data_IF_470716425281
#
_entry.id   IF_470716425281
#
_cell.length_a   1.000
_cell.length_b   1.000
_cell.length_c   1.000
_cell.angle_alpha   90.00
_cell.angle_beta   90.00
_cell.angle_gamma   90.00
#
_symmetry.space_group_name_H-M   'P 1'
#
loop_
_entity.id
_entity.type
_entity.pdbx_description
1 polymer ?
#
# COMPACT_ATOMS: atom_id res chain seq x y z
N UNK A 1 31.30 17.89 -31.68
CA UNK A 1 30.49 17.08 -30.65
C UNK A 1 29.50 16.52 -31.66
N UNK A 2 29.35 14.50 -31.37
CA UNK A 2 29.27 13.94 -32.24
C UNK A 2 27.74 13.72 -31.44
N UNK A 3 26.68 14.58 -32.52
CA UNK A 3 24.99 14.00 -31.79
C UNK A 3 24.60 12.79 -32.19
N UNK A 4 24.64 12.17 -31.16
CA UNK A 4 24.15 11.05 -31.71
C UNK A 4 22.64 10.96 -31.52
N UNK A 5 21.98 10.14 -32.51
CA UNK A 5 20.55 10.12 -32.34
C UNK A 5 19.80 9.27 -31.38
N UNK A 6 18.55 9.96 -30.62
CA UNK A 6 18.02 9.50 -29.57
C UNK A 6 18.10 7.96 -29.23
N UNK A 7 17.31 7.17 -30.71
CA UNK A 7 17.10 5.63 -30.46
C UNK A 7 18.92 5.21 -30.44
N UNK A 8 19.53 5.41 -30.91
CA UNK A 8 21.23 5.39 -30.67
C UNK A 8 21.42 5.28 -29.33
N UNK A 9 20.74 6.07 -28.55
CA UNK A 9 21.77 6.59 -26.93
C UNK A 9 20.78 5.52 -26.16
N UNK A 10 19.32 4.92 -26.16
CA UNK A 10 18.89 4.12 -25.91
C UNK A 10 19.09 2.98 -26.24
N UNK A 11 19.65 2.22 -27.18
CA UNK A 11 20.02 0.85 -27.52
C UNK A 11 21.01 0.87 -26.95
N UNK A 12 22.08 1.52 -26.80
CA UNK A 12 23.82 1.47 -25.75
C UNK A 12 23.47 1.82 -24.68
N UNK A 13 22.27 1.93 -24.09
CA UNK A 13 22.26 2.35 -22.76
C UNK A 13 23.08 3.57 -22.29
N UNK A 14 22.84 4.57 -23.09
CA UNK A 14 23.79 5.81 -23.30
C UNK A 14 22.90 7.30 -23.02
N UNK A 15 21.64 7.10 -21.97
CA UNK A 15 20.72 8.25 -22.05
C UNK A 15 21.02 8.73 -20.76
N UNK A 16 20.65 9.79 -20.15
CA UNK A 16 21.15 10.40 -18.94
C UNK A 16 20.63 9.65 -18.13
N UNK A 17 19.17 9.18 -18.15
CA UNK A 17 19.23 8.32 -17.17
C UNK A 17 19.48 6.91 -16.43
N UNK A 18 20.14 6.38 -17.71
CA UNK A 18 21.28 5.29 -17.16
C UNK A 18 22.65 5.67 -16.71
N UNK A 19 22.92 7.27 -17.09
CA UNK A 19 23.92 7.39 -16.09
C UNK A 19 23.63 7.43 -14.92
N UNK A 20 22.35 8.46 -14.59
CA UNK A 20 22.23 8.21 -13.29
C UNK A 20 22.02 6.89 -11.98
N UNK A 21 21.71 6.03 -13.10
CA UNK A 21 21.54 4.50 -12.76
C UNK A 21 22.99 4.37 -11.99
N UNK A 22 24.16 4.61 -13.54
CA UNK A 22 25.73 3.86 -12.62
C UNK A 22 26.21 4.73 -12.14
N UNK A 23 25.40 5.97 -11.49
CA UNK A 23 26.37 6.70 -10.65
C UNK A 23 26.13 5.96 -9.08
N UNK A 24 24.74 5.48 -9.05
CA UNK A 24 24.27 5.21 -7.49
C UNK A 24 24.59 3.62 -7.00
N UNK A 25 25.79 3.68 -5.84
CA UNK A 25 26.35 2.43 -5.72
C UNK A 25 24.83 1.53 -4.67
N UNK A 26 23.81 1.00 -5.82
CA UNK A 26 22.79 0.62 -5.13
C UNK A 26 22.72 -0.73 -6.54
N UNK A 27 22.48 -1.78 -6.49
CA UNK A 27 22.13 -2.63 -7.30
C UNK A 27 20.66 -2.03 -8.36
N UNK A 28 20.64 -2.50 -9.61
CA UNK A 28 19.96 -1.67 -10.54
C UNK A 28 18.61 -1.96 -9.95
N UNK A 29 18.39 -3.13 -9.78
CA UNK A 29 17.00 -3.76 -9.41
C UNK A 29 16.36 -3.28 -8.34
N UNK A 30 17.12 -2.88 -7.26
CA UNK A 30 16.66 -2.06 -6.17
C UNK A 30 16.30 -0.23 -6.66
N UNK A 31 16.92 -0.07 -7.00
CA UNK A 31 16.96 1.34 -7.68
C UNK A 31 15.39 1.30 -8.66
N UNK A 32 15.15 0.45 -9.51
CA UNK A 32 13.98 1.00 -10.18
C UNK A 32 12.51 0.01 -9.74
N UNK A 33 12.65 -0.50 -8.25
CA UNK A 33 11.34 -1.58 -7.91
C UNK A 33 10.68 -0.15 -6.93
N UNK A 34 11.71 0.76 -6.61
CA UNK A 34 10.48 2.13 -5.44
C UNK A 34 11.82 3.42 -6.05
N UNK A 35 11.35 4.08 -7.35
CA UNK A 35 12.80 5.22 -7.33
C UNK A 35 11.96 6.11 -6.39
N UNK A 36 10.50 6.45 -6.19
CA UNK A 36 10.40 7.55 -5.43
C UNK A 36 9.90 7.02 -3.46
N UNK A 37 10.86 5.97 -3.29
CA UNK A 37 10.77 5.67 -1.64
C UNK A 37 10.92 7.20 -0.90
N UNK A 38 10.06 7.83 -0.40
CA UNK A 38 10.21 8.49 0.36
C UNK A 38 11.47 8.55 2.29
N UNK A 39 12.09 9.46 1.95
CA UNK A 39 12.94 9.74 2.92
C UNK A 39 12.15 10.31 4.28
N UNK A 40 12.75 9.46 5.11
CA UNK A 40 11.51 9.60 6.68
C UNK A 40 12.89 9.62 8.02
N UNK A 41 12.70 9.78 8.87
CA UNK A 41 13.60 9.88 10.38
C UNK A 41 13.20 7.86 10.43
N UNK A 42 14.22 7.46 11.26
CA UNK A 42 14.62 6.46 11.48
C UNK A 42 13.77 5.92 12.62
N UNK A 43 13.11 6.51 12.88
CA UNK A 43 12.03 6.19 14.28
C UNK A 43 10.73 6.33 14.05
N UNK A 44 10.62 6.73 12.31
CA UNK A 44 9.10 6.59 11.31
C UNK A 44 9.48 5.31 11.02
N UNK A 45 10.24 5.50 10.23
CA UNK A 45 10.91 4.32 9.44
C UNK A 45 10.59 2.95 10.14
N UNK A 46 11.22 2.70 11.48
CA UNK A 46 11.28 1.38 12.11
C UNK A 46 9.98 1.38 12.75
N UNK A 47 9.03 2.05 12.96
CA UNK A 47 7.17 2.26 13.36
C UNK A 47 6.61 1.68 12.19
N UNK A 48 7.03 2.09 10.66
CA UNK A 48 6.41 1.55 9.43
C UNK A 48 6.88 0.36 9.28
N UNK A 49 7.97 0.22 9.61
CA UNK A 49 8.55 -1.52 8.75
C UNK A 49 8.29 -2.51 10.33
N UNK A 50 7.81 -1.91 11.08
CA UNK A 50 6.80 -3.03 12.68
C UNK A 50 5.61 -3.08 12.17
N UNK A 51 4.76 -2.42 11.01
CA UNK A 51 3.69 -2.49 10.47
C UNK A 51 3.81 -3.38 9.26
N UNK A 52 4.24 -2.85 8.38
CA UNK A 52 4.82 -3.65 7.52
C UNK A 52 4.87 -4.80 7.59
N UNK A 53 6.01 -5.35 8.21
CA UNK A 53 5.92 -6.90 9.08
C UNK A 53 5.01 -7.45 9.76
N UNK A 54 4.18 -7.05 10.18
CA UNK A 54 3.19 -7.82 10.64
C UNK A 54 2.01 -8.14 9.48
N UNK A 55 1.83 -7.08 8.45
CA UNK A 55 1.35 -7.07 7.05
C UNK A 55 1.55 -8.46 6.57
N UNK A 56 3.26 -8.27 6.02
CA UNK A 56 3.73 -9.58 5.21
C UNK A 56 3.30 -10.77 6.08
N UNK A 57 3.76 -10.65 7.58
CA UNK A 57 3.29 -11.83 8.22
C UNK A 57 2.29 -12.92 7.87
N UNK A 58 1.27 -11.93 7.59
CA UNK A 58 -0.24 -12.50 7.54
C UNK A 58 -0.30 -13.06 5.65
N UNK A 59 0.75 -12.78 4.84
CA UNK A 59 0.59 -13.09 4.10
C UNK A 59 1.81 -13.78 3.45
N UNK A 60 3.03 -14.87 4.63
CA UNK A 60 3.62 -15.33 3.65
C UNK A 60 2.94 -17.15 4.20
N UNK A 61 2.84 -18.04 3.33
CA UNK A 61 2.51 -19.30 3.25
C UNK A 61 3.70 -19.86 4.14
N UNK A 62 3.42 -20.64 5.14
CA UNK A 62 4.26 -21.46 5.90
C UNK A 62 4.79 -21.04 7.06
N UNK A 63 4.78 -19.18 7.27
CA UNK A 63 4.79 -18.79 8.27
C UNK A 63 4.53 -19.16 9.30
N UNK A 64 4.61 -18.97 10.66
CA UNK A 64 3.56 -18.79 12.02
C UNK A 64 3.06 -17.77 11.55
N UNK A 65 2.00 -17.30 11.54
CA UNK A 65 1.28 -15.98 12.23
C UNK A 65 1.08 -14.88 13.20
N UNK A 66 1.37 -16.34 14.29
CA UNK A 66 1.53 -15.26 15.46
C UNK A 66 2.28 -15.23 16.14
N UNK A 67 3.52 -15.45 15.74
CA UNK A 67 4.55 -15.62 16.34
C UNK A 67 5.71 -14.35 16.16
N UNK A 68 5.84 -13.55 17.11
CA UNK A 68 7.03 -12.20 17.23
C UNK A 68 7.71 -12.55 16.88
N UNK A 69 8.78 -14.18 16.79
CA UNK A 69 10.52 -14.02 16.39
C UNK A 69 10.24 -14.35 14.60
N UNK A 70 9.07 -14.86 14.24
CA UNK A 70 8.57 -14.56 12.81
C UNK A 70 8.71 -13.26 12.53
N UNK A 71 7.73 -12.63 12.99
CA UNK A 71 7.64 -10.66 12.89
C UNK A 71 8.68 -10.37 12.73
N UNK A 72 9.91 -10.48 13.67
CA UNK A 72 11.35 -10.16 13.84
C UNK A 72 12.64 -10.71 12.48
N UNK A 73 12.02 -11.76 12.16
CA UNK A 73 12.89 -12.11 10.97
C UNK A 73 12.37 -11.61 9.95
N UNK A 74 11.41 -10.89 9.33
CA UNK A 74 10.79 -10.27 8.65
C UNK A 74 10.99 -9.04 8.68
N UNK A 75 10.82 -8.43 9.92
CA UNK A 75 11.29 -6.92 10.33
C UNK A 75 12.77 -6.28 9.54
N UNK A 76 13.57 -7.71 10.24
CA UNK A 76 15.14 -7.87 9.68
C UNK A 76 15.69 -8.10 8.68
N UNK A 77 14.40 -8.75 7.96
CA UNK A 77 14.77 -8.69 6.22
C UNK A 77 14.83 -7.33 5.40
N UNK A 78 13.15 -6.65 5.79
CA UNK A 78 13.35 -5.64 5.38
C UNK A 78 14.25 -4.80 5.45
N UNK A 79 14.39 -4.23 6.81
CA UNK A 79 15.93 -3.22 7.23
C UNK A 79 16.97 -4.16 6.13
N UNK A 80 17.30 -4.84 5.76
CA UNK A 80 18.25 -5.27 4.66
C UNK A 80 17.88 -5.03 3.15
N UNK A 81 17.29 -4.63 3.13
CA UNK A 81 16.42 -4.23 1.85
C UNK A 81 16.31 -2.78 1.74
N UNK A 82 15.92 -2.33 2.86
CA UNK A 82 15.48 -0.76 3.06
C UNK A 82 16.44 0.24 3.27
N UNK A 83 17.41 -0.27 4.29
CA UNK A 83 18.46 0.58 4.85
C UNK A 83 19.81 0.02 3.91
N UNK A 84 19.95 -0.76 3.93
CA UNK A 84 21.01 -1.47 3.43
C UNK A 84 21.83 -1.70 2.07
N UNK A 85 20.16 -1.59 0.91
CA UNK A 85 20.29 -1.91 -0.27
C UNK A 85 20.70 -3.27 -0.37
N UNK A 86 20.72 -4.40 0.30
CA UNK A 86 20.90 -5.46 0.16
C UNK A 86 20.45 -6.53 -0.82
N UNK A 87 20.53 -6.90 -2.15
CA UNK A 87 19.50 -7.85 -3.12
C UNK A 87 19.43 -9.57 -2.12
N UNK A 88 18.37 -9.88 -2.26
CA UNK A 88 17.83 -11.19 -1.47
C UNK A 88 18.94 -12.17 -1.68
N UNK A 89 19.83 -12.46 -2.69
CA UNK A 89 20.55 -13.52 -2.62
C UNK A 89 21.80 -13.10 -2.02
N UNK A 90 22.40 -12.04 -1.65
CA UNK A 90 23.50 -11.65 -0.77
C UNK A 90 22.71 -12.08 0.70
N UNK A 91 21.13 -11.53 1.37
CA UNK A 91 20.85 -11.38 2.16
C UNK A 91 20.96 -13.33 2.73
N UNK A 92 20.37 -14.01 1.30
CA UNK A 92 20.10 -15.17 1.90
C UNK A 92 21.54 -16.08 2.16
N UNK A 93 22.77 -15.46 1.43
CA UNK A 93 24.00 -16.22 1.68
C UNK A 93 24.51 -15.75 2.99
N UNK A 94 25.02 -14.38 3.31
CA UNK A 94 25.60 -14.03 4.70
C UNK A 94 24.94 -13.15 5.37
N UNK A 95 23.55 -13.29 5.27
CA UNK A 95 22.52 -12.32 6.48
C UNK A 95 21.65 -13.56 7.18
N UNK A 96 21.35 -15.11 6.92
CA UNK A 96 20.59 -16.11 7.26
C UNK A 96 20.42 -16.23 9.04
N UNK A 97 21.33 -16.21 9.25
CA UNK A 97 21.51 -16.21 10.97
C UNK A 97 20.81 -15.38 11.67
N UNK A 98 19.90 -14.02 11.46
CA UNK A 98 19.22 -12.93 11.52
C UNK A 98 17.75 -13.28 11.41
N UNK A 99 17.11 -14.20 10.70
CA UNK A 99 15.90 -14.66 9.98
C UNK A 99 15.51 -16.21 10.29
N UNK A 100 16.57 -17.22 10.43
CA UNK A 100 16.67 -19.04 10.20
C UNK A 100 16.29 -19.11 11.94
N UNK A 101 15.26 -19.73 12.47
CA UNK A 101 14.77 -20.73 11.42
C UNK A 101 13.60 -20.55 10.64
N UNK A 102 12.79 -19.72 11.12
CA UNK A 102 11.60 -18.78 10.39
C UNK A 102 11.44 -18.62 9.47
N UNK A 103 12.37 -18.06 8.42
CA UNK A 103 12.17 -17.70 6.83
C UNK A 103 13.12 -18.86 6.64
N UNK A 104 12.72 -19.06 5.00
CA UNK A 104 13.19 -19.46 4.11
C UNK A 104 13.93 -18.86 2.52
N UNK A 105 14.40 -19.17 1.28
CA UNK A 105 15.04 -18.21 0.62
C UNK A 105 13.52 -17.94 0.19
N UNK A 106 12.77 -18.58 -0.42
CA UNK A 106 11.07 -18.38 -0.95
C UNK A 106 10.62 -17.24 -0.31
N UNK A 107 10.54 -17.04 1.47
CA UNK A 107 9.96 -16.06 1.88
C UNK A 107 10.62 -15.11 1.72
N UNK A 108 12.10 -14.62 1.28
CA UNK A 108 12.68 -13.57 1.22
C UNK A 108 12.43 -12.97 -0.07
N UNK A 109 12.51 -13.82 -1.81
CA UNK A 109 11.44 -13.23 -2.48
C UNK A 109 10.26 -12.54 -2.36
N UNK A 110 9.32 -13.21 -1.63
CA UNK A 110 8.09 -13.19 -1.45
C UNK A 110 8.19 -11.85 -0.24
N UNK A 111 8.58 -11.39 0.67
CA UNK A 111 9.32 -10.08 1.49
C UNK A 111 9.44 -9.00 0.28
N UNK A 112 9.99 -9.39 -0.59
CA UNK A 112 10.47 -7.94 -1.23
C UNK A 112 9.87 -7.44 -1.98
N UNK A 113 9.20 -8.52 -3.04
CA UNK A 113 7.81 -8.55 -3.84
C UNK A 113 6.70 -7.51 -3.23
N UNK A 114 6.66 -7.58 -1.05
CA UNK A 114 5.27 -7.27 -0.68
C UNK A 114 5.49 -5.89 -0.26
N UNK A 115 7.19 -5.87 -0.02
CA UNK A 115 7.83 -4.27 0.03
C UNK A 115 7.35 -3.57 -0.60
N UNK A 116 7.30 -3.79 -2.28
CA UNK A 116 6.94 -2.73 -2.99
C UNK A 116 5.24 -2.63 -2.78
N UNK A 117 4.96 -3.77 -2.53
CA UNK A 117 2.97 -3.54 -2.87
C UNK A 117 2.51 -2.49 -1.14
N UNK A 118 3.41 -2.61 -0.02
CA UNK A 118 2.83 -2.14 0.81
C UNK A 118 2.98 -0.59 0.50
N UNK A 119 4.55 -0.13 0.05
CA UNK A 119 4.75 1.09 -0.67
C UNK A 119 3.93 1.77 -1.08
N UNK A 120 3.49 0.80 -2.38
CA UNK A 120 2.06 1.75 -3.32
C UNK A 120 1.01 1.50 -2.64
N UNK A 121 0.62 0.80 -1.38
CA UNK A 121 -0.63 0.90 -0.45
C UNK A 121 -0.27 2.18 0.27
N UNK A 122 0.18 2.32 0.72
CA UNK A 122 1.12 3.77 1.55
C UNK A 122 1.37 4.69 0.82
N UNK A 123 1.58 4.85 0.03
CA UNK A 123 1.41 5.90 -1.27
C UNK A 123 -0.03 6.35 -1.35
N UNK A 124 -0.36 5.39 -1.81
CA UNK A 124 -2.02 5.50 -2.51
C UNK A 124 -3.19 6.12 -1.59
N UNK A 125 -2.93 5.57 0.12
CA UNK A 125 -3.65 5.83 1.63
C UNK A 125 -3.30 7.56 1.65
N UNK A 126 -1.52 7.80 1.67
CA UNK A 126 -1.65 9.22 1.64
C UNK A 126 -1.92 10.24 0.67
N UNK A 127 -2.14 9.41 -0.30
CA UNK A 127 -2.76 10.59 -1.81
C UNK A 127 -4.19 10.69 -1.40
N UNK A 128 -4.86 9.77 -0.65
CA UNK A 128 -6.43 9.79 -0.15
C UNK A 128 -6.27 11.03 1.03
N UNK A 129 -5.61 10.11 2.03
CA UNK A 129 -5.75 11.25 3.15
C UNK A 129 -5.59 12.81 2.95
N UNK A 130 -4.13 12.99 1.85
CA UNK A 130 -4.26 14.79 1.62
C UNK A 130 -4.85 15.16 0.33
N UNK A 131 -5.72 14.28 -0.14
CA UNK A 131 -6.58 14.62 -1.44
C UNK A 131 -7.79 15.11 -0.24
N UNK A 132 -7.80 16.28 0.21
CA UNK A 132 -8.79 17.23 1.35
C UNK A 132 -10.04 17.35 0.76
N UNK A 133 -10.84 16.46 1.19
CA UNK A 133 -12.02 16.70 0.27
C UNK A 133 -12.77 18.24 -0.08
N UNK A 134 -11.84 18.80 0.91
CA UNK A 134 -12.66 20.29 1.13
C UNK A 134 -11.50 20.99 -0.04
N UNK A 135 -10.73 20.45 -0.87
CA UNK A 135 -9.84 21.08 -1.95
C UNK A 135 -10.22 20.72 -3.19
N UNK A 136 -10.86 19.48 -3.09
CA UNK A 136 -11.58 18.93 -3.79
C UNK A 136 -13.01 19.77 -4.68
N UNK A 137 -13.56 20.36 -3.75
CA UNK A 137 -14.82 20.70 -3.54
C UNK A 137 -14.62 22.70 -4.05
N UNK A 138 -13.69 22.52 -3.24
CA UNK A 138 -13.05 24.16 -4.01
C UNK A 138 -12.36 24.16 -6.01
N UNK A 139 -11.93 23.02 -5.79
CA UNK A 139 -11.33 22.95 -7.30
C UNK A 139 -12.49 22.56 -8.18
N UNK A 140 -14.18 21.95 -7.63
CA UNK A 140 -14.97 22.04 -8.88
C UNK A 140 -15.77 23.53 -8.43
N UNK A 141 -15.31 23.83 -9.59
CA UNK A 141 -16.01 25.77 -10.17
C UNK A 141 -17.32 25.43 -10.10
N UNK A 142 -18.21 24.60 -9.18
CA UNK A 142 -19.73 24.67 -9.64
C UNK A 142 -19.88 23.47 -10.39
N UNK A 143 -19.31 22.89 -11.58
CA UNK A 143 -19.60 22.09 -12.17
C UNK A 143 -19.78 20.59 -11.69
N UNK A 144 -19.59 20.20 -10.45
CA UNK A 144 -19.77 18.84 -9.76
C UNK A 144 -21.38 19.11 -9.70
N UNK A 145 -21.50 17.34 -10.02
CA UNK A 145 -23.22 17.36 -9.61
C UNK A 145 -23.13 17.16 -8.14
N UNK A 146 -24.72 17.29 -7.59
CA UNK A 146 -24.54 16.71 -6.21
C UNK A 146 -24.06 15.58 -5.85
N UNK A 147 -24.41 14.12 -7.07
CA UNK A 147 -23.33 12.79 -6.25
C UNK A 147 -22.25 12.93 -6.17
N UNK A 148 -21.55 13.79 -6.98
CA UNK A 148 -19.81 13.71 -6.82
C UNK A 148 -19.73 14.78 -5.89
N UNK A 149 -20.46 15.92 -5.52
CA UNK A 149 -19.96 16.63 -3.97
C UNK A 149 -20.44 15.63 -2.63
N UNK A 150 -21.44 15.00 -2.82
CA UNK A 150 -21.64 13.89 -1.73
C UNK A 150 -20.29 12.48 -2.05
N UNK A 151 -19.80 12.30 -2.83
CA UNK A 151 -19.09 11.39 -3.14
C UNK A 151 -17.65 11.52 -2.59
N UNK A 152 -16.87 13.11 -2.73
CA UNK A 152 -15.96 14.01 -1.95
C UNK A 152 -16.19 13.89 -0.75
N UNK A 153 -17.35 14.59 -0.41
CA UNK A 153 -18.10 14.65 0.95
C UNK A 153 -17.54 13.20 1.88
N UNK A 154 -17.80 12.46 1.00
CA UNK A 154 -18.14 10.53 1.74
C UNK A 154 -16.66 10.49 2.14
N UNK A 155 -15.97 10.29 0.93
CA UNK A 155 -14.51 10.27 1.26
C UNK A 155 -13.64 10.75 2.30
N UNK A 156 -13.96 12.05 2.17
CA UNK A 156 -13.85 12.93 3.71
C UNK A 156 -13.95 12.70 4.95
N UNK A 157 -14.89 12.07 5.48
CA UNK A 157 -15.61 11.92 6.35
C UNK A 157 -14.68 10.36 6.61
N UNK A 158 -14.73 9.70 5.22
CA UNK A 158 -13.84 8.31 5.75
C UNK A 158 -12.59 8.13 6.21
N UNK A 159 -11.59 9.15 5.86
CA UNK A 159 -10.62 9.82 6.53
C UNK A 159 -10.51 9.98 7.60
N UNK A 160 -11.12 10.91 7.79
CA UNK A 160 -11.72 11.28 9.10
C UNK A 160 -12.51 10.68 10.70
N UNK A 161 -13.44 9.84 10.27
CA UNK A 161 -13.88 9.25 11.38
C UNK A 161 -13.43 7.53 11.31
N UNK A 162 -12.57 7.37 10.51
CA UNK A 162 -12.85 5.66 10.64
C UNK A 162 -11.24 5.36 10.32
N UNK A 163 -10.65 6.41 10.06
CA UNK A 163 -8.96 5.83 9.70
C UNK A 163 -8.46 4.21 10.36
N UNK A 164 -8.88 3.70 11.52
CA UNK A 164 -8.84 2.55 12.02
C UNK A 164 -9.41 1.25 11.04
N UNK A 165 -10.46 1.50 9.93
CA UNK A 165 -10.74 0.61 9.22
C UNK A 165 -10.27 0.96 7.44
N UNK A 166 -10.01 1.80 7.58
CA UNK A 166 -8.88 1.82 6.12
C UNK A 166 -7.32 1.12 6.61
N UNK A 167 -7.03 1.49 7.99
CA UNK A 167 -6.03 0.69 8.66
C UNK A 167 -5.58 -0.87 8.42
N UNK A 168 -7.16 -1.58 8.34
CA UNK A 168 -7.28 -2.94 8.51
C UNK A 168 -7.33 -3.48 7.23
N UNK A 169 -7.35 -2.47 6.46
CA UNK A 169 -7.41 -3.33 4.57
C UNK A 169 -6.32 -3.95 4.57
N UNK A 170 -6.18 -4.87 4.28
CA UNK A 170 -4.97 -5.15 3.63
C UNK A 170 -4.80 -5.74 2.59
N UNK A 171 -5.90 -5.73 1.69
CA UNK A 171 -5.91 -6.22 -0.01
C UNK A 171 -6.16 -5.01 0.02
N UNK A 172 -6.15 -4.86 -2.32
CA UNK A 172 -6.70 -3.88 -2.79
C UNK A 172 -8.37 -4.08 -2.98
N UNK A 173 -8.70 -5.54 -2.95
CA UNK A 173 -9.95 -5.83 -3.05
C UNK A 173 -10.51 -5.85 -1.60
N UNK A 174 -10.19 -5.75 -0.55
CA UNK A 174 -10.57 -5.46 0.71
C UNK A 174 -10.53 -3.91 0.71
N UNK A 175 -9.88 -3.30 0.27
CA UNK A 175 -9.84 -1.70 0.44
C UNK A 175 -11.60 -1.23 -0.60
N UNK A 176 -11.59 -2.22 -1.54
CA UNK A 176 -12.41 -1.74 -2.83
C UNK A 176 -13.58 -2.25 -1.45
N UNK A 177 -14.08 -3.72 -1.01
CA UNK A 177 -14.78 -4.06 -0.12
C UNK A 177 -15.51 -3.18 1.07
N UNK A 178 -14.45 -2.60 1.56
CA UNK A 178 -14.42 -2.00 2.58
C UNK A 178 -15.18 -0.45 1.95
N UNK A 179 -15.12 -0.01 0.57
CA UNK A 179 -15.54 0.95 0.07
C UNK A 179 -16.59 0.73 -0.74
N UNK A 180 -17.58 -0.27 -1.10
CA UNK A 180 -18.67 -0.95 -0.96
C UNK A 180 -19.53 -1.14 0.05
N UNK A 181 -18.78 -1.86 0.83
CA UNK A 181 -19.46 -1.70 2.55
C UNK A 181 -20.06 -1.08 3.01
N UNK A 182 -19.31 0.48 3.10
CA UNK A 182 -19.71 1.64 3.59
C UNK A 182 -20.87 2.13 2.43
N UNK A 183 -20.67 2.12 1.60
CA UNK A 183 -21.54 2.88 0.73
C UNK A 183 -23.09 1.89 0.47
N UNK A 184 -23.28 0.80 0.98
CA UNK A 184 -24.08 -0.02 1.44
C UNK A 184 -24.82 -0.01 2.44
N UNK A 185 -24.22 0.69 4.19
CA UNK A 185 -24.43 0.88 5.17
C UNK A 185 -25.21 2.38 5.36
N UNK A 186 -25.19 3.02 3.99
CA UNK A 186 -25.82 4.55 4.12
C UNK A 186 -26.57 4.69 2.78
N UNK A 187 -27.08 3.64 2.52
CA UNK A 187 -28.25 3.46 1.68
C UNK A 187 -28.26 3.84 0.57
N UNK A 188 -27.10 3.86 -0.46
CA UNK A 188 -27.01 4.04 -2.05
C UNK A 188 -26.34 2.41 -2.49
N UNK A 189 -27.18 1.51 -1.82
CA UNK A 189 -26.55 0.29 -2.82
C UNK A 189 -28.07 -0.14 -3.59
N UNK A 190 -27.63 -0.08 -4.60
CA UNK A 190 -28.88 -1.14 -6.12
C UNK A 190 -28.52 -2.64 -5.83
N UNK A 191 -29.20 -2.76 -4.80
CA UNK A 191 -29.08 -4.51 -4.81
C UNK A 191 -29.87 -4.68 -5.83
N UNK A 192 -29.42 -5.42 -6.64
CA UNK A 192 -30.25 -6.16 -7.67
C UNK A 192 -29.45 -8.25 -6.91
N UNK A 193 -30.79 -8.20 -6.33
CA UNK A 193 -30.79 -9.34 -6.56
C UNK A 193 -31.48 -10.25 -7.04
N UNK A 194 -31.42 -11.25 -7.67
CA UNK A 194 -32.68 -11.45 -8.90
C UNK A 194 -33.97 -12.16 -8.17
N UNK A 195 -34.80 -11.81 -8.86
CA UNK A 195 -36.21 -11.81 -9.39
C UNK A 195 -37.10 -11.97 -7.80
N UNK A 196 -38.18 -11.19 -7.16
CA UNK A 196 -39.21 -11.23 -6.61
C UNK A 196 -39.03 -10.42 -5.30
N UNK A 197 -39.32 -9.42 -5.08
CA UNK A 197 -39.90 -8.94 -3.95
C UNK A 197 -39.23 -7.85 -3.15
N UNK A 198 -39.13 -6.55 -3.13
CA UNK A 198 -39.00 -5.21 -2.86
C UNK A 198 -39.80 -5.25 -0.84
N UNK A 199 -38.74 -5.68 0.20
CA UNK A 199 -39.22 -5.60 1.20
C UNK A 199 -38.36 -4.61 1.75
N UNK A 200 -38.98 -3.06 1.84
CA UNK A 200 -38.34 -2.33 2.98
C UNK A 200 -38.34 -2.57 4.02
N UNK A 201 -37.72 -2.42 4.67
CA UNK A 201 -37.21 -2.59 6.32
C UNK A 201 -37.16 -0.82 6.53
N UNK A 202 -37.70 -1.43 7.69
CA UNK A 202 -37.90 0.06 8.37
C UNK A 202 -36.83 -0.01 9.98
N UNK A 203 -35.84 0.80 9.71
CA UNK A 203 -34.58 1.04 10.51
C UNK A 203 -35.15 1.95 11.42
N UNK A 204 -35.84 2.47 11.68
CA UNK A 204 -36.37 3.49 12.95
C UNK A 204 -36.57 2.48 14.15
N UNK A 205 -36.94 1.13 13.98
CA UNK A 205 -37.25 0.34 15.25
C UNK A 205 -35.96 0.10 15.51
N UNK A 206 -34.81 0.20 14.86
CA UNK A 206 -33.39 -0.52 15.42
C UNK A 206 -32.79 0.42 16.30
N UNK A 207 -33.19 1.70 15.63
CA UNK A 207 -32.02 3.33 16.64
C UNK A 207 -32.44 3.00 17.85
N UNK A 208 -34.20 2.56 18.84
CA UNK A 208 -34.60 2.91 19.57
C UNK A 208 -33.85 1.45 20.84
N UNK A 209 -33.29 0.58 20.05
CA UNK A 209 -32.60 -0.09 21.19
C UNK A 209 -31.07 -0.39 21.50
N UNK A 210 -30.81 1.13 21.00
CA UNK A 210 -28.96 1.41 21.15
C UNK A 210 -28.94 2.55 21.93
N UNK A 211 -29.61 3.42 22.23
CA UNK A 211 -29.49 4.20 22.96
C UNK A 211 -29.52 4.33 24.70
#
# INVERSE_FOLDING_TARGET
RTTFEPSQLVEHFLTEKDDELRDKDVPERLQLRLPNRPEMLESEREKERNQESLWIQQQLDGVDKTSGEARVAIAEVLKFIQDNDFEVNFIWHYRKDFFRPHLEREHLWRIFELDERWEKLTARRLELERARPEELLKQADGSLSADEVELALMKARYLEGDASVVRTAVTEEELKDVYEFLALRRGKGTLSLGSGGTRRIDWDAHRRLVS
#
